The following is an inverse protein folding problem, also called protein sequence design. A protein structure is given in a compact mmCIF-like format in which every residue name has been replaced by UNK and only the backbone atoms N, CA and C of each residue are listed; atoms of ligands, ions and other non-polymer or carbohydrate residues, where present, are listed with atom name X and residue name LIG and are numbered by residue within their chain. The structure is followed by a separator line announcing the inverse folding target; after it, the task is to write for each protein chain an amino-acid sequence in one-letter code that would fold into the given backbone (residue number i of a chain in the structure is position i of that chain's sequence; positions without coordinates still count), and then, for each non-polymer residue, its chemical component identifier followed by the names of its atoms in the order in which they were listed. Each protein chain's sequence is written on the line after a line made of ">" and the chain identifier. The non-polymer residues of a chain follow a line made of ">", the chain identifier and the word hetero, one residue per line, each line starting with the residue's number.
data_IF_513542157384
#
_entry.id   IF_513542157384
#
_cell.length_a   1.000
_cell.length_b   1.000
_cell.length_c   1.000
_cell.angle_alpha   90.00
_cell.angle_beta   90.00
_cell.angle_gamma   90.00
#
_symmetry.space_group_name_H-M   'P 1'
#
loop_
_entity.id
_entity.type
_entity.pdbx_description
1 polymer ?
#
# COMPACT_ATOMS: atom_id res chain seq x y z
N UNK A 1 13.14 14.26 -19.29
CA UNK A 1 11.87 15.05 -18.62
C UNK A 1 11.51 14.38 -17.54
N UNK A 2 11.70 15.51 -16.61
CA UNK A 2 11.29 15.81 -15.38
C UNK A 2 9.37 15.85 -15.19
N UNK A 3 9.11 15.04 -14.99
CA UNK A 3 7.42 15.19 -14.43
C UNK A 3 7.24 14.85 -13.06
N UNK A 4 6.38 15.87 -12.47
CA UNK A 4 6.46 15.77 -11.07
C UNK A 4 4.89 15.39 -10.66
N UNK A 5 4.48 14.56 -10.25
CA UNK A 5 2.89 14.14 -9.60
C UNK A 5 2.39 14.27 -8.45
N UNK A 6 1.54 15.28 -7.99
CA UNK A 6 1.12 15.18 -6.69
C UNK A 6 -0.35 15.05 -6.27
N UNK A 7 -0.64 14.25 -5.32
CA UNK A 7 -1.87 14.19 -5.07
C UNK A 7 -2.09 14.96 -3.48
N UNK A 8 -2.98 15.78 -3.25
CA UNK A 8 -3.22 16.21 -1.90
C UNK A 8 -4.64 15.89 -1.17
N UNK A 9 -5.19 16.47 -0.12
CA UNK A 9 -6.14 16.18 0.28
C UNK A 9 -7.64 16.48 -0.39
N UNK A 10 -7.53 16.43 -1.82
CA UNK A 10 -8.19 16.71 -2.94
C UNK A 10 -8.50 15.46 -3.31
N UNK A 11 -9.43 15.88 -4.42
CA UNK A 11 -10.23 15.10 -5.35
C UNK A 11 -9.37 14.97 -6.46
N UNK A 12 -8.37 15.85 -6.99
CA UNK A 12 -7.67 15.82 -7.69
C UNK A 12 -6.14 15.95 -7.51
N UNK A 13 -5.43 15.04 -8.92
CA UNK A 13 -4.08 14.94 -8.68
C UNK A 13 -3.88 16.21 -9.97
N UNK A 14 -2.41 16.52 -9.56
CA UNK A 14 -1.62 18.32 -10.50
C UNK A 14 -0.46 17.33 -10.85
N UNK A 15 -0.46 17.77 -11.76
CA UNK A 15 0.75 17.16 -12.79
C UNK A 15 1.63 18.56 -13.24
N UNK A 16 3.04 18.42 -12.50
CA UNK A 16 3.85 19.51 -12.94
C UNK A 16 5.57 18.97 -14.12
N UNK A 17 5.92 19.89 -14.11
CA UNK A 17 6.98 19.88 -15.50
C UNK A 17 8.32 20.80 -14.18
N UNK A 18 8.81 19.67 -13.69
CA UNK A 18 9.93 19.75 -13.20
C UNK A 18 11.08 20.37 -13.85
N UNK A 19 11.00 21.01 -15.27
CA UNK A 19 12.39 21.74 -15.86
C UNK A 19 12.19 23.00 -15.59
N UNK A 20 10.28 23.47 -15.80
CA UNK A 20 9.62 24.55 -15.90
C UNK A 20 9.23 25.25 -14.18
N UNK A 21 9.07 24.54 -13.93
CA UNK A 21 8.32 24.64 -12.36
C UNK A 21 6.75 24.71 -12.65
N UNK A 22 6.05 24.96 -13.50
CA UNK A 22 4.52 25.11 -14.48
C UNK A 22 4.11 23.95 -13.78
N UNK A 23 2.56 24.43 -13.41
CA UNK A 23 1.77 23.19 -13.66
C UNK A 23 0.76 23.13 -14.48
N UNK A 24 1.20 22.02 -15.16
CA UNK A 24 0.84 21.32 -16.57
C UNK A 24 -0.40 20.99 -16.68
N UNK A 25 -1.11 20.76 -15.63
CA UNK A 25 -1.95 20.15 -15.59
C UNK A 25 -3.05 19.52 -14.28
N UNK A 26 -4.25 19.28 -14.45
CA UNK A 26 -5.11 18.05 -13.50
C UNK A 26 -5.64 17.04 -13.74
N UNK A 27 -5.46 15.65 -13.36
CA UNK A 27 -6.24 14.83 -13.83
C UNK A 27 -7.67 15.43 -12.66
N UNK A 28 -8.54 14.71 -13.15
CA UNK A 28 -9.84 15.28 -12.43
C UNK A 28 -10.91 14.27 -12.89
N UNK A 29 -11.38 13.60 -11.60
CA UNK A 29 -12.35 12.43 -11.98
C UNK A 29 -12.95 12.31 -10.61
N UNK A 30 -11.74 11.48 -9.33
CA UNK A 30 -12.32 10.93 -8.76
C UNK A 30 -13.45 11.62 -7.41
N UNK A 31 -14.00 11.48 -6.60
CA UNK A 31 -15.21 12.30 -5.76
C UNK A 31 -14.90 12.42 -4.37
N UNK A 32 -13.65 11.69 -4.03
CA UNK A 32 -13.53 11.74 -2.49
C UNK A 32 -11.51 11.57 -3.00
N UNK A 33 -11.22 12.43 -1.56
CA UNK A 33 -9.88 12.42 -1.41
C UNK A 33 -8.80 11.18 -2.42
N UNK A 34 -7.76 11.60 -2.70
CA UNK A 34 -6.26 10.91 -3.57
C UNK A 34 -5.78 10.59 -2.45
N UNK A 35 -5.59 9.29 -1.79
CA UNK A 35 -4.50 8.91 -0.92
C UNK A 35 -3.40 8.61 -1.70
N UNK A 36 -3.26 8.25 -2.55
CA UNK A 36 -2.20 7.25 -3.33
C UNK A 36 -1.92 7.12 -4.67
N UNK A 37 -0.70 7.43 -5.52
CA UNK A 37 -0.38 7.68 -6.77
C UNK A 37 1.04 7.06 -7.03
N UNK A 38 1.14 6.63 -8.28
CA UNK A 38 1.85 5.98 -9.05
C UNK A 38 1.84 6.41 -10.30
N UNK A 39 3.67 6.65 -10.68
CA UNK A 39 3.69 7.31 -12.45
C UNK A 39 4.77 6.03 -12.60
N UNK A 40 4.35 5.55 -14.01
CA UNK A 40 5.01 4.68 -14.68
C UNK A 40 5.28 4.94 -16.16
N UNK A 41 6.95 5.51 -16.90
CA UNK A 41 6.55 5.79 -18.06
C UNK A 41 5.40 7.23 -18.24
N UNK A 42 4.68 6.98 -18.77
CA UNK A 42 3.42 7.95 -19.36
C UNK A 42 2.25 7.44 -18.65
N UNK A 43 2.34 6.64 -17.98
CA UNK A 43 1.11 6.15 -16.88
C UNK A 43 0.68 6.34 -15.67
N UNK A 44 -0.30 6.97 -15.26
CA UNK A 44 -0.31 7.61 -13.93
C UNK A 44 -1.92 6.78 -13.60
N UNK A 45 -1.17 6.12 -12.18
CA UNK A 45 -2.34 4.97 -11.48
C UNK A 45 -2.58 5.97 -9.91
N UNK A 46 -4.08 6.38 -10.02
CA UNK A 46 -4.30 7.16 -8.72
C UNK A 46 -5.32 5.95 -7.99
N UNK A 47 -5.40 6.25 -6.64
CA UNK A 47 -6.02 5.55 -5.53
C UNK A 47 -6.79 6.47 -4.69
N UNK A 48 -7.94 6.23 -4.57
CA UNK A 48 -8.62 7.38 -3.45
C UNK A 48 -9.76 6.74 -2.93
N UNK A 49 -10.59 7.52 -1.79
CA UNK A 49 -11.30 7.14 -0.59
C UNK A 49 -12.90 6.60 -1.49
N UNK A 50 -12.77 7.20 -2.71
CA UNK A 50 -13.69 6.63 -3.37
C UNK A 50 -14.35 5.54 -4.10
N UNK A 51 -13.38 4.56 -3.03
CA UNK A 51 -13.09 3.16 -3.62
C UNK A 51 -13.10 2.88 -5.10
N UNK A 52 -12.31 3.72 -5.71
CA UNK A 52 -12.10 3.51 -7.48
C UNK A 52 -10.16 3.78 -7.51
N UNK A 53 -9.85 2.74 -8.30
CA UNK A 53 -8.50 3.40 -9.19
C UNK A 53 -8.94 4.16 -10.09
N UNK A 54 -8.04 5.10 -10.73
CA UNK A 54 -7.95 5.46 -12.10
C UNK A 54 -6.72 5.32 -12.50
N UNK A 55 -6.59 4.93 -14.13
CA UNK A 55 -5.34 4.84 -14.71
C UNK A 55 -5.72 5.99 -15.87
N UNK A 56 -4.34 6.94 -15.65
CA UNK A 56 -4.04 8.21 -16.57
C UNK A 56 -2.87 8.15 -17.71
N UNK A 57 -3.37 8.80 -18.81
CA UNK A 57 -2.39 8.57 -19.78
C UNK A 57 -1.96 10.30 -19.71
N UNK A 58 -0.23 10.05 -18.93
CA UNK A 58 -0.08 11.51 -19.38
C UNK A 58 -0.04 12.67 -19.99
N UNK A 59 0.34 12.10 -21.69
CA UNK A 59 0.70 12.26 -22.90
C UNK A 59 -0.56 13.11 -23.27
N UNK A 60 -1.64 13.27 -23.04
CA UNK A 60 -3.25 13.47 -23.31
C UNK A 60 -3.57 14.97 -22.34
N UNK A 61 -2.87 15.32 -20.71
CA UNK A 61 -3.07 15.83 -19.96
C UNK A 61 -2.76 17.61 -20.19
N UNK A 62 -1.44 17.84 -21.03
CA UNK A 62 -1.50 19.42 -21.69
C UNK A 62 -2.79 19.47 -22.65
N UNK A 63 -3.29 18.97 -23.63
CA UNK A 63 -3.67 19.20 -24.29
C UNK A 63 -5.04 19.31 -23.80
N UNK A 64 -5.62 18.34 -23.36
CA UNK A 64 -6.65 18.49 -22.97
C UNK A 64 -7.11 19.45 -22.23
N UNK A 65 -6.47 19.78 -21.05
CA UNK A 65 -6.34 21.21 -20.05
C UNK A 65 -6.50 22.10 -21.29
N UNK A 66 -5.38 22.31 -22.37
CA UNK A 66 -5.76 23.42 -23.32
C UNK A 66 -6.82 23.83 -23.98
N UNK A 67 -7.81 22.60 -24.27
CA UNK A 67 -9.12 22.32 -25.03
C UNK A 67 -9.94 23.14 -23.61
N UNK A 68 -9.94 22.31 -22.45
CA UNK A 68 -10.51 22.63 -21.18
C UNK A 68 -10.79 24.19 -21.16
N UNK A 69 -9.28 25.09 -21.16
CA UNK A 69 -9.49 26.39 -20.85
C UNK A 69 -9.96 27.41 -22.12
N UNK A 70 -9.89 26.92 -23.43
CA UNK A 70 -10.22 27.32 -24.54
C UNK A 70 -11.77 27.35 -24.08
N UNK A 71 -12.49 26.14 -24.12
CA UNK A 71 -14.03 26.33 -23.67
C UNK A 71 -14.52 27.47 -22.55
N UNK A 72 -13.65 27.30 -21.94
CA UNK A 72 -14.18 28.60 -20.69
C UNK A 72 -13.99 29.14 -20.67
N UNK A 73 -13.30 29.65 -21.82
CA UNK A 73 -13.17 31.38 -22.00
C UNK A 73 -14.10 31.93 -23.68
N UNK A 74 -14.77 30.87 -24.00
CA UNK A 74 -15.85 31.14 -24.71
C UNK A 74 -15.95 31.97 -26.06
N UNK A 75 -14.74 31.38 -26.55
CA UNK A 75 -14.11 32.10 -27.95
C UNK A 75 -14.51 30.55 -28.85
N UNK A 76 -16.30 31.37 -29.82
CA UNK A 76 -16.59 30.13 -30.61
C UNK A 76 -15.89 29.66 -31.82
N UNK A 77 -14.91 29.57 -31.77
CA UNK A 77 -13.97 28.19 -32.43
C UNK A 77 -13.91 26.90 -32.26
N UNK A 78 -14.22 26.17 -33.25
CA UNK A 78 -14.06 24.45 -32.93
C UNK A 78 -12.89 24.22 -32.06
N UNK A 79 -13.13 24.38 -30.82
CA UNK A 79 -12.31 23.77 -30.32
C UNK A 79 -11.80 22.37 -30.52
N UNK A 80 -10.38 21.87 -30.75
CA UNK A 80 -10.69 20.16 -31.17
C UNK A 80 -11.29 19.55 -29.77
N UNK A 81 -11.77 18.28 -30.07
CA UNK A 81 -11.58 17.52 -29.05
C UNK A 81 -10.96 16.83 -28.27
N UNK A 82 -10.40 17.01 -27.49
CA UNK A 82 -9.35 16.50 -26.77
C UNK A 82 -9.62 14.82 -26.08
N UNK A 83 -9.17 14.11 -26.03
CA UNK A 83 -9.15 13.16 -25.21
C UNK A 83 -9.09 13.27 -24.04
N UNK A 84 -9.99 12.75 -23.11
CA UNK A 84 -10.09 12.58 -21.45
C UNK A 84 -8.35 11.61 -21.06
N UNK A 85 -8.04 12.27 -20.22
CA UNK A 85 -6.70 11.61 -19.80
C UNK A 85 -7.09 10.45 -19.13
N UNK A 86 -7.94 10.33 -18.86
CA UNK A 86 -8.42 9.23 -17.77
C UNK A 86 -9.19 7.85 -18.85
N UNK A 87 -8.11 7.14 -19.21
CA UNK A 87 -8.18 5.97 -19.89
C UNK A 87 -9.29 4.91 -19.17
N UNK A 88 -8.92 4.84 -17.52
CA UNK A 88 -9.82 3.63 -17.16
C UNK A 88 -10.40 4.09 -15.90
N UNK A 89 -11.35 3.37 -15.54
CA UNK A 89 -11.67 3.37 -13.28
C UNK A 89 -12.22 1.88 -13.10
N UNK A 90 -11.20 1.20 -12.28
CA UNK A 90 -11.21 0.03 -11.71
C UNK A 90 -12.54 0.13 -10.22
N UNK A 91 -13.17 -0.69 -10.45
CA UNK A 91 -13.39 -0.49 -9.39
C UNK A 91 -14.14 -1.77 -8.54
N UNK A 92 -14.59 -1.87 -7.31
CA UNK A 92 -14.57 -3.22 -7.13
C UNK A 92 -14.23 -3.00 -5.68
N UNK A 93 -13.02 -2.70 -4.62
CA UNK A 93 -13.05 -2.00 -3.66
C UNK A 93 -14.21 -1.70 -2.88
N UNK A 94 -14.78 -2.27 -1.63
CA UNK A 94 -15.96 -1.77 -1.03
C UNK A 94 -15.36 -0.24 -0.06
N UNK A 95 -14.65 -0.25 0.10
CA UNK A 95 -13.96 1.18 1.18
C UNK A 95 -12.85 1.74 0.28
N UNK A 96 -12.20 2.85 0.67
CA UNK A 96 -11.16 3.58 0.20
C UNK A 96 -10.18 3.25 0.23
N UNK A 97 -9.19 3.29 -1.07
CA UNK A 97 -7.46 2.93 -1.70
C UNK A 97 -6.62 3.54 -0.77
N UNK A 98 -6.39 2.71 -0.47
CA UNK A 98 -5.04 3.56 0.80
C UNK A 98 -3.42 3.45 -0.01
N UNK A 99 -3.13 2.73 -0.67
CA UNK A 99 -2.02 2.30 -1.09
C UNK A 99 -2.38 1.72 -2.88
N UNK A 100 -1.21 1.77 -3.13
CA UNK A 100 -1.09 0.86 -4.30
C UNK A 100 0.46 0.75 -4.91
N UNK A 101 0.59 -0.27 -5.81
CA UNK A 101 1.84 -0.80 -6.54
C UNK A 101 1.52 -0.77 -7.91
N UNK A 102 2.09 -0.38 -8.40
CA UNK A 102 2.15 -0.47 -10.32
C UNK A 102 3.63 -0.82 -10.74
N UNK A 103 3.35 -1.54 -11.52
CA UNK A 103 4.43 -1.79 -12.90
C UNK A 103 3.37 -2.43 -13.89
N UNK A 104 4.54 -2.26 -15.36
CA UNK A 104 3.84 -1.91 -16.86
C UNK A 104 2.94 -3.07 -16.84
N UNK A 105 2.37 -4.10 -16.33
CA UNK A 105 1.60 -5.33 -16.56
C UNK A 105 0.75 -5.28 -15.35
N UNK A 106 0.90 -5.22 -14.00
CA UNK A 106 0.46 -5.46 -12.74
C UNK A 106 0.09 -4.40 -12.21
N UNK A 107 -1.35 -4.15 -11.82
CA UNK A 107 -1.36 -3.28 -10.85
C UNK A 107 -1.67 -4.48 -9.29
N UNK A 108 -1.75 -3.64 -8.24
CA UNK A 108 -1.79 -4.23 -6.41
C UNK A 108 -1.93 -2.77 -5.95
N UNK A 109 -3.35 -2.90 -5.37
CA UNK A 109 -4.06 -2.33 -4.40
C UNK A 109 -4.30 -2.75 -3.17
N UNK A 110 -4.21 -1.80 -2.23
CA UNK A 110 -4.91 -2.06 -0.97
C UNK A 110 -5.88 -0.67 -0.48
N UNK A 111 -6.90 -1.63 0.32
CA UNK A 111 -7.43 -0.43 1.25
C UNK A 111 -8.43 -1.45 2.52
N UNK A 112 -9.16 0.26 2.76
CA UNK A 112 -9.68 -0.04 4.15
C UNK A 112 -10.58 -1.32 4.46
N UNK A 113 -10.86 -1.95 2.97
CA UNK A 113 -12.11 -3.10 3.11
C UNK A 113 -11.30 -4.43 3.62
N UNK A 114 -9.83 -4.12 3.94
CA UNK A 114 -8.72 -5.11 4.58
C UNK A 114 -8.52 -5.93 3.86
N UNK A 115 -8.89 -5.60 2.32
CA UNK A 115 -8.23 -6.33 1.18
C UNK A 115 -7.36 -5.90 0.17
N UNK A 116 -6.08 -7.00 -0.16
CA UNK A 116 -5.38 -6.36 -1.36
C UNK A 116 -5.95 -6.89 -2.79
N UNK A 117 -5.75 -6.13 -3.63
CA UNK A 117 -6.37 -6.30 -5.00
C UNK A 117 -5.40 -6.21 -6.23
N UNK A 118 -5.17 -7.43 -7.70
CA UNK A 118 -5.01 -7.41 -8.05
C UNK A 118 -5.57 -7.02 -9.40
N UNK A 119 -5.15 -6.47 -10.38
CA UNK A 119 -5.81 -6.42 -11.56
C UNK A 119 -5.28 -6.29 -12.60
N UNK A 120 -5.84 -6.56 -13.46
CA UNK A 120 -5.69 -6.82 -15.22
C UNK A 120 -5.85 -5.48 -15.89
N UNK A 121 -4.84 -4.36 -16.42
CA UNK A 121 -5.37 -3.61 -16.90
C UNK A 121 -5.25 -3.53 -18.01
N UNK A 122 -5.46 -4.54 -18.91
CA UNK A 122 -6.00 -4.35 -20.40
C UNK A 122 -7.96 -4.63 -19.92
N UNK A 123 -8.14 -6.00 -19.36
CA UNK A 123 -9.44 -6.11 -19.15
C UNK A 123 -10.20 -5.35 -18.43
N UNK A 124 -9.50 -4.50 -17.19
CA UNK A 124 -10.02 -2.98 -16.39
C UNK A 124 -10.79 -4.43 -15.15
N UNK A 125 -10.20 -5.88 -15.40
CA UNK A 125 -10.85 -6.55 -14.28
C UNK A 125 -9.69 -6.66 -13.17
N UNK A 126 -10.75 -7.38 -11.39
CA UNK A 126 -9.84 -7.30 -10.33
C UNK A 126 -9.67 -9.26 -10.72
N UNK A 127 -8.57 -9.65 -10.87
CA UNK A 127 -8.08 -10.97 -11.14
C UNK A 127 -8.02 -11.93 -10.10
N UNK A 128 -7.66 -11.27 -8.95
CA UNK A 128 -7.35 -11.58 -7.52
C UNK A 128 -7.68 -10.87 -6.57
N UNK A 129 -8.43 -11.71 -5.50
CA UNK A 129 -8.81 -10.70 -4.30
C UNK A 129 -7.80 -11.74 -2.96
N UNK A 130 -6.99 -11.04 -2.14
CA UNK A 130 -6.27 -11.30 -1.52
C UNK A 130 -6.91 -10.40 0.28
N UNK A 131 -7.45 -11.62 1.50
CA UNK A 131 -7.92 -11.58 2.72
C UNK A 131 -7.06 -11.45 3.53
N UNK A 132 -6.99 -9.91 4.08
CA UNK A 132 -5.56 -9.89 5.46
C UNK A 132 -6.35 -10.47 6.51
N UNK A 133 -7.55 -10.40 6.86
CA UNK A 133 -8.33 -10.96 8.03
C UNK A 133 -7.83 -12.16 7.74
N UNK A 134 -8.34 -12.99 6.78
CA UNK A 134 -8.44 -14.60 6.66
C UNK A 134 -6.88 -14.78 6.66
N UNK A 135 -5.82 -14.30 5.89
CA UNK A 135 -4.23 -14.82 6.61
C UNK A 135 -4.08 -14.42 8.15
N UNK A 136 -4.14 -13.52 8.47
CA UNK A 136 -4.23 -13.04 9.92
C UNK A 136 -5.06 -14.34 10.82
N UNK A 137 -5.93 -15.44 10.83
CA UNK A 137 -6.91 -16.33 11.33
C UNK A 137 -6.29 -17.58 10.81
N UNK A 138 -5.26 -17.60 9.60
CA UNK A 138 -4.79 -18.76 9.42
C UNK A 138 -3.31 -18.61 8.77
N UNK A 139 -1.98 -18.03 10.36
CA UNK A 139 -1.37 -17.95 9.60
C UNK A 139 -0.33 -19.42 8.92
N UNK A 140 0.47 -19.30 7.74
CA UNK A 140 0.91 -20.37 7.09
C UNK A 140 2.14 -20.63 8.53
N UNK A 141 2.38 -22.24 8.36
CA UNK A 141 3.31 -23.15 9.27
C UNK A 141 4.37 -22.93 9.37
N UNK A 142 4.41 -21.93 8.26
CA UNK A 142 5.90 -21.75 7.72
C UNK A 142 6.88 -20.51 9.26
N UNK A 143 6.25 -20.69 10.34
CA UNK A 143 7.29 -20.21 11.55
C UNK A 143 8.03 -21.19 12.21
N UNK A 144 9.02 -21.83 11.56
CA UNK A 144 10.05 -22.76 12.34
C UNK A 144 10.54 -22.24 13.39
N UNK A 145 9.71 -21.83 14.26
CA UNK A 145 10.09 -21.57 15.97
C UNK A 145 10.83 -23.26 16.23
N UNK A 146 11.73 -22.93 15.75
CA UNK A 146 12.80 -24.19 16.80
C UNK A 146 13.63 -23.07 17.72
N UNK A 147 12.71 -23.21 18.40
CA UNK A 147 13.55 -22.98 20.15
C UNK A 147 13.79 -24.25 20.44
N UNK A 148 15.68 -23.90 20.79
CA UNK A 148 16.56 -24.85 21.33
C UNK A 148 16.08 -25.97 22.49
N UNK A 149 15.78 -26.83 22.36
CA UNK A 149 15.46 -27.49 23.60
C UNK A 149 16.82 -27.78 24.97
N UNK A 150 16.59 -26.32 25.57
CA UNK A 150 17.55 -26.38 26.32
C UNK A 150 16.75 -25.65 28.16
N UNK A 151 15.58 -25.53 28.29
CA UNK A 151 16.14 -26.13 30.51
C UNK A 151 14.72 -26.13 30.63
N UNK A 152 14.84 -27.59 31.55
CA UNK A 152 13.66 -28.02 32.55
C UNK A 152 13.62 -26.57 33.74
N UNK A 153 11.89 -26.29 33.46
CA UNK A 153 11.11 -25.63 34.20
C UNK A 153 9.80 -26.12 34.63
N UNK A 154 9.76 -26.63 36.07
CA UNK A 154 8.78 -27.24 36.74
C UNK A 154 7.34 -26.78 36.42
N UNK A 155 6.41 -27.84 36.07
CA UNK A 155 4.67 -28.22 35.85
C UNK A 155 4.16 -27.43 36.68
N UNK A 156 3.59 -26.01 36.70
CA UNK A 156 2.73 -25.62 37.14
C UNK A 156 0.80 -25.74 36.77
N UNK A 157 0.66 -25.83 37.85
CA UNK A 157 -0.83 -25.87 38.06
C UNK A 157 -1.95 -25.35 37.06
N UNK A 158 -3.03 -25.86 35.97
CA UNK A 158 -3.75 -25.36 35.47
C UNK A 158 -5.00 -24.82 36.21
N UNK A 159 -4.85 -23.81 36.51
CA UNK A 159 -5.98 -22.94 36.88
C UNK A 159 -5.68 -21.42 37.99
N UNK A 160 -5.47 -20.81 36.74
CA UNK A 160 -5.67 -19.22 36.49
C UNK A 160 -5.90 -18.41 35.27
N UNK A 161 -6.36 -18.07 34.94
CA UNK A 161 -6.90 -17.86 33.43
C UNK A 161 -5.64 -16.95 32.61
N UNK A 162 -6.12 -16.72 31.02
CA UNK A 162 -5.57 -15.80 29.82
C UNK A 162 -4.46 -15.42 30.29
N UNK A 163 -3.81 -15.25 29.07
CA UNK A 163 -2.81 -14.76 28.77
C UNK A 163 -1.38 -14.54 29.24
N UNK A 164 -0.36 -15.33 29.30
CA UNK A 164 1.34 -15.60 29.80
C UNK A 164 2.16 -15.97 28.33
N UNK A 165 1.37 -15.62 26.95
CA UNK A 165 2.38 -16.01 25.43
C UNK A 165 3.02 -14.24 26.01
N UNK A 166 3.48 -13.96 26.73
CA UNK A 166 4.78 -12.96 26.64
C UNK A 166 6.22 -13.31 26.32
N UNK A 167 6.16 -14.13 24.97
CA UNK A 167 7.27 -13.90 23.89
C UNK A 167 7.67 -12.61 23.43
N UNK A 168 8.83 -12.50 23.22
CA UNK A 168 9.68 -11.22 23.15
C UNK A 168 8.30 -10.61 21.66
N UNK A 169 7.63 -11.05 21.00
CA UNK A 169 6.77 -10.43 20.24
C UNK A 169 5.61 -10.17 20.70
N UNK A 170 4.91 -9.06 20.96
CA UNK A 170 3.68 -8.91 21.36
C UNK A 170 3.00 -8.61 20.39
N UNK A 171 2.17 -8.83 19.99
CA UNK A 171 1.06 -9.07 18.91
C UNK A 171 0.21 -8.09 19.30
N UNK A 172 0.22 -7.05 18.08
CA UNK A 172 -0.69 -6.07 18.51
C UNK A 172 -2.16 -6.04 18.54
N UNK A 173 -2.33 -5.77 19.77
CA UNK A 173 -4.10 -6.08 20.41
C UNK A 173 -5.03 -5.50 19.15
N UNK A 174 -5.50 -5.76 19.02
CA UNK A 174 -6.91 -4.67 18.16
C UNK A 174 -7.16 -3.25 19.30
N UNK A 175 -7.80 -2.60 18.53
CA UNK A 175 -7.83 -1.59 19.55
C UNK A 175 -9.03 -1.22 20.28
N UNK A 176 -10.19 -2.45 20.06
CA UNK A 176 -11.23 -1.72 20.50
C UNK A 176 -11.10 -3.31 21.68
N UNK A 177 -12.18 -3.57 22.55
CA UNK A 177 -12.40 -4.24 23.51
C UNK A 177 -13.22 -5.78 22.88
N UNK A 178 -13.38 -5.26 21.67
CA UNK A 178 -14.49 -6.91 20.88
C UNK A 178 -13.70 -7.27 20.23
N UNK A 179 -12.06 -6.94 19.98
CA UNK A 179 -10.97 -7.18 19.54
C UNK A 179 -11.88 -7.06 17.89
N UNK A 180 -11.94 -5.84 17.64
CA UNK A 180 -12.36 -5.64 16.16
C UNK A 180 -10.97 -4.51 15.16
N UNK A 181 -11.08 -4.17 14.44
CA UNK A 181 -9.86 -3.79 13.69
C UNK A 181 -11.19 -2.44 13.05
N UNK A 182 -12.03 -2.56 13.26
CA UNK A 182 -13.04 -2.05 12.09
C UNK A 182 -12.94 -0.70 12.05
N UNK A 183 -12.37 0.43 12.63
CA UNK A 183 -12.60 1.37 13.04
C UNK A 183 -11.01 2.27 11.90
N UNK A 184 -10.29 1.35 11.76
CA UNK A 184 -8.92 1.99 11.21
C UNK A 184 -9.39 1.56 9.86
N UNK A 185 -9.47 3.26 9.51
CA UNK A 185 -9.78 3.55 8.15
C UNK A 185 -8.78 3.15 7.04
N UNK A 186 -6.99 3.28 7.77
CA UNK A 186 -6.11 3.34 6.22
C UNK A 186 -5.43 1.66 7.43
N UNK A 187 -6.42 0.47 7.07
CA UNK A 187 -5.60 -0.81 7.52
C UNK A 187 -4.86 -1.12 6.40
N UNK A 188 -4.97 -1.12 5.39
CA UNK A 188 -3.17 -1.09 4.21
C UNK A 188 -2.41 -0.23 4.09
N UNK A 189 -1.62 0.23 5.03
CA UNK A 189 -0.27 1.57 5.01
C UNK A 189 0.39 1.52 4.06
N UNK A 190 0.44 0.21 3.36
CA UNK A 190 1.63 0.14 2.36
C UNK A 190 1.76 -1.42 1.28
N UNK A 191 1.85 -1.05 0.23
CA UNK A 191 1.93 -2.15 -0.76
C UNK A 191 3.46 -2.09 -1.60
N UNK A 192 3.89 -2.96 -2.47
CA UNK A 192 5.20 -2.96 -3.05
C UNK A 192 5.00 -4.17 -3.64
N UNK A 193 5.31 -4.84 -4.93
CA UNK A 193 5.41 -5.70 -4.80
C UNK A 193 6.86 -5.84 -5.99
N UNK A 194 7.28 -7.43 -6.43
CA UNK A 194 8.90 -7.46 -7.10
C UNK A 194 8.18 -8.68 -7.94
N UNK A 195 8.19 -9.25 -9.31
CA UNK A 195 8.03 -10.11 -9.76
C UNK A 195 6.32 -10.67 -9.21
N UNK A 196 6.59 -11.81 -8.75
CA UNK A 196 5.04 -12.32 -8.12
C UNK A 196 5.14 -12.62 -6.97
N UNK A 197 6.20 -11.73 -6.14
CA UNK A 197 6.60 -11.39 -4.74
C UNK A 197 5.84 -10.23 -4.41
N UNK A 198 5.11 -10.03 -3.27
CA UNK A 198 4.17 -9.03 -3.16
C UNK A 198 4.56 -9.23 -1.45
N UNK A 199 5.14 -7.47 -0.63
CA UNK A 199 4.53 -7.46 0.83
C UNK A 199 3.58 -6.32 0.58
N UNK A 200 2.67 -6.17 2.13
CA UNK A 200 1.61 -5.67 2.73
C UNK A 200 2.13 -5.02 3.91
N UNK A 201 1.81 -3.86 3.87
CA UNK A 201 2.05 -3.81 5.95
C UNK A 201 0.78 -3.02 6.53
N UNK A 202 0.34 -3.52 7.22
CA UNK A 202 -1.48 -3.36 7.75
C UNK A 202 -1.47 -2.66 9.25
N UNK A 203 -2.63 -2.55 9.02
CA UNK A 203 -2.98 -1.28 10.51
C UNK A 203 -2.78 -2.49 12.08
N UNK A 204 -2.43 -3.54 11.65
CA UNK A 204 -2.09 -4.40 12.66
C UNK A 204 -0.65 -4.64 13.38
N UNK A 205 -0.02 -3.79 12.55
CA UNK A 205 1.59 -3.55 12.43
C UNK A 205 2.72 -4.67 12.05
N UNK A 206 1.64 -5.96 11.30
CA UNK A 206 2.04 -7.32 10.60
C UNK A 206 2.53 -6.63 8.83
N UNK A 207 3.61 -7.04 8.70
CA UNK A 207 3.83 -7.18 7.33
C UNK A 207 4.07 -8.84 6.87
N UNK A 208 3.23 -8.65 5.63
CA UNK A 208 2.59 -9.82 5.15
C UNK A 208 3.32 -9.81 4.00
N UNK A 209 4.23 -11.14 3.19
CA UNK A 209 4.28 -11.61 1.94
C UNK A 209 3.53 -12.95 1.64
N UNK A 210 2.88 -12.31 -0.15
CA UNK A 210 2.37 -12.68 -1.04
C UNK A 210 2.84 -13.80 -1.96
N UNK A 211 2.29 -14.45 -2.41
CA UNK A 211 2.53 -14.69 -4.20
C UNK A 211 1.02 -14.36 -4.90
N UNK A 212 1.56 -13.66 -5.42
CA UNK A 212 0.72 -12.89 -6.68
C UNK A 212 -0.18 -14.28 -7.85
N UNK A 213 0.64 -15.31 -7.94
CA UNK A 213 0.35 -16.42 -8.56
C UNK A 213 -0.85 -17.02 -7.88
N UNK A 214 -0.99 -17.11 -6.32
CA UNK A 214 -1.61 -18.45 -5.74
C UNK A 214 -2.69 -17.37 -4.80
N UNK A 215 -2.72 -16.11 -4.65
CA UNK A 215 -3.17 -15.14 -3.78
C UNK A 215 -2.85 -15.32 -2.24
N UNK A 216 -1.88 -16.04 -1.90
CA UNK A 216 -1.64 -16.93 -0.46
C UNK A 216 -0.48 -15.71 0.08
N UNK A 217 -1.04 -15.59 1.35
CA UNK A 217 0.28 -15.55 2.23
C UNK A 217 0.94 -16.25 2.86
N UNK A 218 2.32 -16.38 2.73
CA UNK A 218 3.13 -17.67 2.91
C UNK A 218 4.11 -17.03 4.35
N UNK A 219 4.52 -15.78 4.39
CA UNK A 219 4.48 -15.57 5.86
C UNK A 219 4.20 -13.86 6.51
N UNK A 220 4.26 -14.17 7.60
CA UNK A 220 3.90 -12.73 8.45
C UNK A 220 5.23 -12.52 9.31
N UNK A 221 5.76 -11.10 9.24
CA UNK A 221 7.00 -10.52 10.25
C UNK A 221 6.00 -9.90 11.30
N UNK A 222 6.14 -10.22 12.47
CA UNK A 222 5.48 -9.30 13.02
C UNK A 222 6.80 -8.76 14.17
N UNK A 223 6.56 -7.39 14.58
CA UNK A 223 7.55 -7.02 15.59
C UNK A 223 6.94 -5.83 15.97
N UNK A 224 6.47 -4.66 14.82
CA UNK A 224 6.32 -3.34 15.17
C UNK A 224 4.60 -3.49 16.20
N UNK A 225 4.29 -2.26 16.42
CA UNK A 225 3.26 -2.39 17.39
C UNK A 225 2.53 -1.43 17.44
N UNK A 226 2.64 -0.65 16.07
CA UNK A 226 1.71 -0.06 15.48
C UNK A 226 1.42 0.13 14.17
N UNK A 227 0.09 0.31 13.41
CA UNK A 227 0.51 0.74 12.14
C UNK A 227 1.07 0.63 10.97
N UNK A 228 1.84 0.28 10.24
CA UNK A 228 2.73 0.31 9.07
C UNK A 228 2.32 1.32 8.20
N UNK A 229 3.13 2.15 8.38
CA UNK A 229 2.54 3.17 6.73
C UNK A 229 3.68 3.22 5.68
N UNK A 230 4.62 2.59 5.56
CA UNK A 230 5.61 2.49 4.39
C UNK A 230 6.15 1.38 4.56
N UNK A 231 6.91 0.25 3.58
CA UNK A 231 7.28 -0.38 3.39
C UNK A 231 8.15 -0.12 1.63
N UNK A 232 9.54 -1.25 2.19
CA UNK A 232 10.11 -0.84 0.82
C UNK A 232 10.78 -2.20 0.90
N UNK A 233 10.97 -3.29 -0.32
CA UNK A 233 12.05 -4.28 -0.19
C UNK A 233 12.78 -5.05 -1.66
N UNK A 234 13.71 -5.44 -0.98
CA UNK A 234 14.68 -6.11 -3.05
C UNK A 234 14.39 -7.62 -2.29
N UNK A 235 15.48 -7.85 -3.17
CA UNK A 235 15.52 -9.43 -3.24
C UNK A 235 16.23 -10.44 -1.76
N UNK A 236 16.95 -9.51 -1.26
CA UNK A 236 17.29 -10.07 0.48
C UNK A 236 16.66 -9.74 1.63
N UNK A 237 16.73 -8.10 1.17
CA UNK A 237 15.66 -7.44 2.83
C UNK A 237 14.60 -6.38 2.56
N UNK A 238 13.76 -6.52 3.39
CA UNK A 238 12.43 -5.66 3.19
C UNK A 238 12.75 -3.97 4.69
N UNK A 239 12.44 -3.49 4.12
CA UNK A 239 12.48 -2.57 5.36
C UNK A 239 10.74 -1.42 5.09
N UNK A 240 10.87 -1.34 6.87
CA UNK A 240 9.09 -1.00 7.28
C UNK A 240 9.42 -0.13 8.11
N UNK A 241 8.28 1.22 7.99
CA UNK A 241 8.44 2.32 8.61
C UNK A 241 7.11 2.08 8.97
N UNK A 242 6.56 2.48 10.68
CA UNK A 242 5.48 2.38 11.28
C UNK A 242 4.78 3.64 12.05
N UNK A 243 3.87 3.83 12.40
CA UNK A 243 3.42 4.74 13.62
C UNK A 243 3.94 4.80 15.11
N UNK A 244 4.88 3.89 15.10
CA UNK A 244 5.70 3.06 16.94
C UNK A 244 6.85 4.05 16.97
N UNK A 245 7.10 4.85 15.65
CA UNK A 245 8.26 5.45 15.30
C UNK A 245 9.46 4.49 15.37
N UNK A 246 9.41 3.49 14.70
CA UNK A 246 10.44 2.94 14.48
C UNK A 246 10.61 2.36 12.58
N UNK A 247 11.50 2.14 12.56
CA UNK A 247 12.16 1.48 10.90
C UNK A 247 12.62 0.27 11.09
N UNK A 248 12.37 -1.09 10.81
CA UNK A 248 12.83 -2.17 11.02
C UNK A 248 13.39 -2.53 9.71
N UNK A 249 14.53 -3.28 9.61
CA UNK A 249 14.93 -4.12 8.59
C UNK A 249 14.87 -5.78 8.77
N UNK A 250 14.66 -5.99 7.80
CA UNK A 250 13.69 -7.27 7.89
C UNK A 250 15.22 -8.39 7.00
N UNK A 251 15.57 -9.23 7.33
CA UNK A 251 15.98 -10.25 6.20
C UNK A 251 15.21 -11.40 5.97
N UNK A 252 15.11 -11.36 4.57
CA UNK A 252 13.59 -11.77 4.11
C UNK A 252 13.84 -13.33 4.10
N UNK A 253 14.81 -14.01 4.13
CA UNK A 253 15.43 -15.26 4.01
C UNK A 253 15.24 -15.80 5.34
N UNK A 254 15.43 -15.43 6.38
CA UNK A 254 15.37 -15.79 7.77
C UNK A 254 13.64 -15.48 8.56
N UNK A 255 13.68 -14.38 7.94
CA UNK A 255 12.24 -13.41 8.57
C UNK A 255 12.57 -12.69 9.82
N UNK A 256 13.73 -12.39 10.36
CA UNK A 256 13.93 -12.10 11.32
C UNK A 256 14.42 -10.53 11.26
N UNK A 257 14.25 -9.39 12.07
CA UNK A 257 14.74 -8.39 12.08
C UNK A 257 16.31 -8.41 12.57
N UNK A 258 16.92 -8.13 11.47
CA UNK A 258 18.34 -7.57 11.68
C UNK A 258 18.69 -6.32 12.49
N UNK A 259 17.78 -5.56 12.02
CA UNK A 259 18.08 -3.95 12.74
C UNK A 259 16.82 -2.75 13.23
N UNK A 260 16.73 -2.60 13.84
CA UNK A 260 15.62 -1.78 14.59
C UNK A 260 15.92 -0.13 15.00
N UNK A 261 16.06 0.56 13.98
CA UNK A 261 16.04 2.22 13.98
C UNK A 261 15.07 2.55 14.77
N UNK A 262 15.17 3.65 15.87
CA UNK A 262 14.51 4.04 16.41
C UNK A 262 14.11 5.77 16.44
N UNK A 263 13.29 6.86 16.23
CA UNK A 263 12.84 8.56 16.00
C UNK A 263 12.05 8.59 17.00
N UNK A 264 11.97 9.98 17.27
CA UNK A 264 11.19 10.66 17.75
C UNK A 264 9.81 10.93 17.70
N UNK A 265 9.64 10.62 16.14
CA UNK A 265 8.36 10.89 15.27
C UNK A 265 7.65 9.54 14.77
N UNK A 266 6.55 9.34 14.51
CA UNK A 266 6.26 8.57 13.53
C UNK A 266 6.79 8.13 12.44
N UNK A 267 6.87 7.07 11.32
CA UNK A 267 7.55 7.29 10.10
C UNK A 267 6.22 7.49 9.44
N UNK A 268 6.41 8.05 8.13
CA UNK A 268 5.31 8.41 7.55
C UNK A 268 5.80 7.84 6.07
N UNK A 269 7.14 8.06 5.40
CA UNK A 269 7.66 7.64 4.31
C UNK A 269 8.74 7.39 4.10
N UNK A 270 9.16 6.21 3.76
CA UNK A 270 10.44 6.12 3.65
C UNK A 270 11.15 5.55 1.94
N UNK A 271 12.56 5.68 1.43
CA UNK A 271 12.54 5.33 0.68
C UNK A 271 14.04 4.57 0.60
N UNK A 272 14.28 3.16 -0.32
CA UNK A 272 15.97 2.82 0.18
C UNK A 272 16.26 2.32 -1.33
N UNK A 273 17.83 2.61 -1.90
CA UNK A 273 18.06 2.05 -2.93
C UNK A 273 19.32 1.11 -2.48
N UNK A 274 18.78 -0.23 -2.90
CA UNK A 274 19.88 -1.60 -2.84
C UNK A 274 21.35 -1.41 -3.06
N UNK A 275 21.55 0.28 -3.48
CA UNK A 275 23.11 0.24 -3.94
C UNK A 275 24.25 1.19 -2.83
N UNK A 276 23.20 1.12 -1.34
CA UNK A 276 24.13 2.30 -0.63
C UNK A 276 24.32 1.20 0.47
#
# INVERSE_FOLDING_TARGET
>A
YGTLISAALEDTVRVWDLSTGEDVGRLRGHTDTVKCVQVEDELCVSGSLDSTLRVWDLRRVDAFETACRARMEGDGQDVPEADDPCIRTLAGHSRGITALAFDHETLVSGAADKTLRQWDLETSQCVLTMDILWAMSNPSTSVDLRVPPESSAPLLDPLHGANQFAGPFSYPQPPYEDGSWEMYTDFVGSVQFWGFALASGSGDGGVRLWDLRTGQAHRTLLGHTAPITCLQFDDTHLISGSLDKTIRVWDLRSGHVLETLHYDYPVTALQFDSRK
#
